data_IF_280702422489
#
_entry.id   IF_280702422489
#
_cell.length_a   1.000
_cell.length_b   1.000
_cell.length_c   1.000
_cell.angle_alpha   90.00
_cell.angle_beta   90.00
_cell.angle_gamma   90.00
#
_symmetry.space_group_name_H-M   'P 1'
#
loop_
_entity.id
_entity.type
_entity.pdbx_description
1 polymer ?
#
# COMPACT_ATOMS: atom_id res chain seq x y z
N UNK A 1 29.41 -5.15 -13.27
CA UNK A 1 27.96 -4.94 -12.45
C UNK A 1 27.19 -4.89 -12.97
N UNK A 2 26.15 -5.84 -13.30
CA UNK A 2 24.82 -5.58 -13.95
C UNK A 2 23.75 -4.76 -13.33
N UNK A 3 23.60 -3.53 -13.99
CA UNK A 3 23.05 -2.42 -13.34
C UNK A 3 21.12 -3.08 -13.43
N UNK A 4 21.04 -3.52 -11.66
CA UNK A 4 19.45 -4.30 -11.73
C UNK A 4 19.02 -2.88 -11.98
N UNK A 5 17.45 -3.29 -12.51
CA UNK A 5 16.36 -2.36 -12.39
C UNK A 5 15.96 -2.18 -11.01
N UNK A 6 15.44 -0.93 -10.74
CA UNK A 6 15.00 0.00 -9.81
C UNK A 6 13.67 -0.24 -9.21
N UNK A 7 13.27 -0.33 -8.24
CA UNK A 7 11.92 -0.23 -7.40
C UNK A 7 11.44 0.08 -6.20
N UNK A 8 10.43 1.01 -6.25
CA UNK A 8 10.51 1.80 -5.25
C UNK A 8 9.31 0.94 -4.57
N UNK A 9 9.11 0.51 -3.05
CA UNK A 9 8.39 0.04 -2.11
C UNK A 9 8.31 0.69 -0.89
N UNK A 10 6.62 1.23 -0.76
CA UNK A 10 6.78 2.48 0.29
C UNK A 10 5.93 1.06 1.69
N UNK A 11 6.64 1.50 2.84
CA UNK A 11 6.75 0.62 3.93
C UNK A 11 7.18 -0.57 3.84
N UNK A 12 8.22 -0.83 3.00
CA UNK A 12 9.64 -1.81 3.17
C UNK A 12 9.67 -2.38 4.51
N UNK A 13 9.81 -1.88 5.68
CA UNK A 13 10.05 -2.27 6.57
C UNK A 13 9.60 -3.23 7.60
N UNK A 14 8.23 -3.66 7.44
CA UNK A 14 7.45 -4.36 8.18
C UNK A 14 6.68 -5.09 7.69
N UNK A 15 5.43 -6.08 7.97
CA UNK A 15 4.31 -6.60 7.39
C UNK A 15 4.33 -7.48 5.99
N UNK A 16 3.39 -6.86 5.04
CA UNK A 16 3.93 -7.27 3.49
C UNK A 16 4.86 -6.64 3.07
N UNK A 17 5.06 -5.08 3.16
CA UNK A 17 6.04 -4.09 2.72
C UNK A 17 7.75 -5.07 2.71
N UNK A 18 8.00 -5.59 4.06
CA UNK A 18 8.88 -7.03 4.26
C UNK A 18 8.64 -7.89 3.99
N UNK A 19 8.07 -8.20 3.19
CA UNK A 19 7.92 -9.64 2.51
C UNK A 19 8.12 -9.49 1.09
N UNK A 20 7.51 -8.03 0.62
CA UNK A 20 7.36 -7.63 -0.93
C UNK A 20 9.25 -7.26 -1.04
N UNK A 21 9.77 -6.45 -0.46
CA UNK A 21 11.04 -6.29 -0.21
C UNK A 21 11.90 -7.64 -0.53
N UNK A 22 11.55 -8.44 0.25
CA UNK A 22 12.38 -9.98 0.25
C UNK A 22 12.61 -10.73 -0.95
N UNK A 23 11.32 -10.24 -1.77
CA UNK A 23 10.35 -11.17 -2.96
C UNK A 23 11.13 -10.10 -4.28
N UNK A 24 11.64 -9.15 -4.00
CA UNK A 24 11.61 -8.27 -5.17
C UNK A 24 13.29 -7.82 -4.83
N UNK A 25 13.60 -8.09 -4.32
CA UNK A 25 15.51 -7.68 -3.78
C UNK A 25 15.89 -9.13 -4.49
N UNK A 26 15.04 -10.13 -4.54
CA UNK A 26 16.13 -10.92 -5.27
C UNK A 26 16.20 -10.73 -7.34
N UNK A 27 15.90 -9.74 -7.81
CA UNK A 27 16.07 -9.26 -9.22
C UNK A 27 15.85 -7.79 -9.29
N UNK A 28 15.80 -7.08 -8.17
CA UNK A 28 15.57 -5.35 -8.45
C UNK A 28 16.16 -5.05 -7.37
N UNK A 29 16.96 -3.75 -7.30
CA UNK A 29 17.53 -2.53 -6.20
C UNK A 29 16.06 -2.20 -6.05
N UNK A 30 15.90 -2.60 -4.38
CA UNK A 30 14.71 -2.12 -3.76
C UNK A 30 15.00 -0.50 -3.07
N UNK A 31 13.78 1.01 -3.64
CA UNK A 31 14.37 1.30 -2.45
C UNK A 31 12.92 1.76 -1.60
N UNK A 32 13.07 1.59 -0.49
CA UNK A 32 12.61 1.67 0.63
C UNK A 32 12.12 3.33 1.01
N UNK A 33 10.77 3.82 1.24
CA UNK A 33 10.40 4.71 1.64
C UNK A 33 9.43 4.23 2.52
N UNK A 34 9.78 5.30 3.82
CA UNK A 34 9.32 4.54 5.44
C UNK A 34 9.74 5.48 6.44
N UNK A 35 9.06 5.24 7.30
CA UNK A 35 9.70 5.94 8.73
C UNK A 35 10.75 5.35 9.11
N UNK A 36 10.99 3.69 8.94
CA UNK A 36 12.08 3.24 9.09
C UNK A 36 13.00 2.69 8.24
N UNK A 37 14.42 2.00 8.75
CA UNK A 37 14.95 1.33 7.96
C UNK A 37 14.87 0.08 7.81
N UNK A 38 14.43 -0.33 6.41
CA UNK A 38 14.41 -2.21 6.01
C UNK A 38 16.01 -2.14 5.68
N UNK A 39 15.62 -3.25 5.07
CA UNK A 39 17.12 -4.12 4.73
C UNK A 39 17.66 -3.61 3.32
N UNK A 40 17.03 -2.54 2.70
CA UNK A 40 17.03 -1.94 1.66
C UNK A 40 18.20 -1.11 1.50
N UNK A 41 19.15 -1.06 0.49
CA UNK A 41 20.53 -0.11 0.63
C UNK A 41 20.24 0.94 0.56
N UNK A 42 19.24 1.15 -0.09
CA UNK A 42 18.46 2.86 0.09
C UNK A 42 17.27 2.68 0.51
N UNK A 43 17.70 3.77 1.62
CA UNK A 43 16.04 4.49 2.72
C UNK A 43 15.94 5.66 2.66
N UNK A 44 14.62 5.78 2.36
CA UNK A 44 14.72 7.46 2.27
C UNK A 44 13.49 7.49 3.51
N UNK A 45 13.89 8.29 4.60
CA UNK A 45 13.51 7.48 5.81
C UNK A 45 12.98 8.94 6.18
N UNK A 46 10.92 8.78 6.11
CA UNK A 46 10.50 9.98 6.42
C UNK A 46 8.65 9.57 6.88
N UNK A 47 8.35 10.54 7.37
CA UNK A 47 6.80 9.86 8.59
C UNK A 47 6.19 10.53 7.03
N UNK A 48 5.35 9.95 6.45
CA UNK A 48 4.28 10.26 5.34
C UNK A 48 3.41 10.97 5.82
N UNK A 49 2.76 11.28 6.93
CA UNK A 49 2.03 12.47 7.88
C UNK A 49 2.67 13.29 7.50
N UNK A 50 3.53 14.03 7.53
CA UNK A 50 4.12 15.15 7.10
C UNK A 50 4.80 15.18 5.68
N UNK A 51 3.49 15.79 4.96
CA UNK A 51 3.52 15.42 3.11
C UNK A 51 4.41 17.08 3.16
N UNK A 52 4.64 18.20 3.39
CA UNK A 52 5.65 19.36 3.35
C UNK A 52 6.94 18.22 3.46
N UNK A 53 7.18 17.41 4.40
CA UNK A 53 8.77 16.91 4.15
C UNK A 53 9.30 16.10 3.22
N UNK A 54 8.14 15.41 3.00
CA UNK A 54 8.16 14.41 2.26
C UNK A 54 8.45 14.91 0.69
N UNK A 55 8.03 16.17 0.61
CA UNK A 55 7.83 16.63 -0.85
C UNK A 55 9.23 17.44 -0.96
N UNK A 56 9.57 18.26 -0.05
CA UNK A 56 11.19 18.55 0.23
C UNK A 56 12.04 17.83 -0.17
N UNK A 57 11.72 16.38 0.60
CA UNK A 57 12.55 15.07 0.63
C UNK A 57 12.75 14.45 -0.73
N UNK A 58 11.82 14.42 -1.42
CA UNK A 58 11.63 14.08 -2.81
C UNK A 58 12.00 14.47 -4.12
N UNK A 59 11.94 15.93 -3.28
CA UNK A 59 12.38 16.89 -4.54
C UNK A 59 13.81 16.81 -5.25
N UNK A 60 15.06 16.47 -4.06
CA UNK A 60 16.09 16.20 -4.55
C UNK A 60 16.44 14.83 -4.28
N UNK A 61 16.08 13.87 -4.43
CA UNK A 61 15.88 12.53 -5.18
C UNK A 61 15.58 11.94 -6.48
N UNK A 62 16.41 12.33 -7.46
CA UNK A 62 16.49 11.60 -8.85
C UNK A 62 17.14 10.40 -8.88
N UNK A 63 15.61 9.53 -8.51
CA UNK A 63 15.88 7.81 -8.51
C UNK A 63 15.38 7.69 -9.78
N UNK A 64 15.58 6.96 -10.94
CA UNK A 64 14.78 6.54 -11.95
C UNK A 64 15.06 5.06 -11.26
N UNK A 65 13.51 4.77 -11.85
CA UNK A 65 13.00 3.39 -11.21
C UNK A 65 11.71 2.91 -12.02
N UNK A 66 11.75 1.49 -12.47
CA UNK A 66 10.75 1.28 -13.54
C UNK A 66 9.51 1.04 -12.48
N UNK A 67 9.23 0.54 -11.90
CA UNK A 67 8.34 0.17 -10.52
C UNK A 67 8.13 0.68 -9.12
N UNK A 68 6.20 1.14 -9.06
CA UNK A 68 6.48 1.40 -7.79
C UNK A 68 5.46 0.97 -6.89
N UNK A 69 5.00 0.73 -5.78
CA UNK A 69 4.34 -0.60 -5.12
C UNK A 69 4.37 0.78 -3.88
N UNK A 70 2.72 1.20 -4.06
CA UNK A 70 2.08 1.55 -2.95
C UNK A 70 1.55 1.14 -1.40
N UNK A 71 2.50 0.54 -0.91
CA UNK A 71 2.09 -0.57 -0.29
C UNK A 71 1.86 0.11 1.81
N UNK A 72 2.23 1.18 1.86
CA UNK A 72 2.34 2.20 3.16
C UNK A 72 0.97 2.60 3.50
N UNK A 73 0.45 2.14 4.85
CA UNK A 73 -0.69 2.82 5.06
C UNK A 73 -1.27 2.64 6.44
N UNK A 74 -2.48 3.23 6.98
CA UNK A 74 -2.64 3.17 8.33
C UNK A 74 -4.22 2.54 8.25
N UNK A 75 -5.17 2.13 9.31
CA UNK A 75 -6.37 2.06 9.77
C UNK A 75 -6.58 3.15 10.16
N UNK A 76 -5.66 3.93 11.18
CA UNK A 76 -6.11 5.04 11.90
C UNK A 76 -6.47 4.65 13.45
N UNK A 77 -7.14 5.27 13.96
CA UNK A 77 -8.12 4.92 15.49
C UNK A 77 -9.43 3.94 14.58
N UNK A 78 -9.71 2.97 15.15
CA UNK A 78 -11.10 2.22 15.03
C UNK A 78 -11.83 2.44 16.23
N UNK A 79 -13.25 3.03 15.74
CA UNK A 79 -14.07 2.96 16.83
C UNK A 79 -15.62 3.44 15.91
N UNK A 80 -16.25 3.79 16.87
CA UNK A 80 -17.89 4.45 16.01
C UNK A 80 -17.02 5.23 14.90
N UNK A 81 -18.22 5.93 14.17
CA UNK A 81 -17.56 6.95 13.52
C UNK A 81 -17.73 8.41 13.83
N UNK A 82 -18.60 8.40 14.68
CA UNK A 82 -18.48 10.00 15.75
C UNK A 82 -18.03 10.16 16.93
N UNK A 83 -17.07 9.14 16.96
CA UNK A 83 -15.98 9.00 17.99
C UNK A 83 -14.22 9.15 17.62
N UNK A 84 -14.24 8.97 16.02
CA UNK A 84 -13.60 9.53 15.35
C UNK A 84 -13.44 10.73 15.28
N UNK A 85 -11.79 11.33 16.28
CA UNK A 85 -11.49 13.03 15.89
C UNK A 85 -10.74 13.63 14.18
N UNK A 86 -11.38 14.71 14.21
CA UNK A 86 -10.64 15.08 12.55
C UNK A 86 -9.06 15.16 12.61
N UNK A 87 -8.35 15.09 13.80
CA UNK A 87 -7.00 15.15 13.43
C UNK A 87 -6.60 13.83 12.81
N UNK A 88 -6.95 12.45 13.70
CA UNK A 88 -7.08 11.06 13.22
C UNK A 88 -7.51 11.11 11.95
N UNK A 89 -8.47 11.13 11.63
CA UNK A 89 -9.42 11.40 10.25
C UNK A 89 -8.36 11.42 9.04
N UNK A 90 -8.13 13.33 9.93
CA UNK A 90 -6.87 13.62 8.66
C UNK A 90 -5.35 13.16 8.70
N UNK A 91 -5.22 12.26 9.46
CA UNK A 91 -3.61 11.84 10.04
C UNK A 91 -3.95 10.85 8.71
N UNK A 92 -5.06 10.33 8.85
CA UNK A 92 -5.47 8.55 8.22
C UNK A 92 -5.45 9.27 6.31
N UNK A 93 -6.21 9.84 6.12
CA UNK A 93 -6.09 10.53 5.14
C UNK A 93 -4.69 11.37 4.50
N UNK A 94 -3.70 11.64 5.04
CA UNK A 94 -2.87 12.09 4.90
C UNK A 94 -1.59 11.10 4.58
N UNK A 95 -1.59 9.78 5.20
CA UNK A 95 -0.70 8.40 4.82
C UNK A 95 -1.07 7.92 3.97
N UNK A 96 -2.46 7.55 3.51
CA UNK A 96 -2.93 6.62 2.79
C UNK A 96 -3.08 7.14 1.58
N UNK A 97 -3.85 8.26 1.51
CA UNK A 97 -4.02 8.80 0.34
C UNK A 97 -2.76 10.62 -0.65
N UNK A 98 -2.83 11.29 0.22
CA UNK A 98 -2.05 12.16 -0.21
C UNK A 98 -0.47 12.21 -0.45
N UNK A 99 0.25 10.87 0.75
CA UNK A 99 1.31 10.43 0.60
C UNK A 99 1.40 9.70 -0.68
N UNK A 100 0.40 9.21 -0.37
CA UNK A 100 0.88 8.16 -2.29
C UNK A 100 0.46 9.12 -3.71
N UNK A 101 -0.18 10.04 -3.63
CA UNK A 101 -0.54 11.14 -4.60
C UNK A 101 0.97 11.71 -4.87
N UNK A 102 1.34 11.84 -3.65
CA UNK A 102 2.72 12.65 -4.07
C UNK A 102 4.06 12.17 -4.63
N UNK A 103 3.93 10.76 -4.09
CA UNK A 103 5.29 9.94 -4.35
C UNK A 103 4.48 9.28 -5.80
N UNK A 104 3.23 8.97 -6.32
CA UNK A 104 3.29 8.66 -7.94
C UNK A 104 4.19 9.81 -8.76
N UNK A 105 3.18 11.11 -8.46
CA UNK A 105 3.68 12.30 -8.91
C UNK A 105 5.38 12.11 -9.14
N UNK A 106 6.21 12.05 -8.62
CA UNK A 106 7.53 11.96 -8.51
C UNK A 106 7.99 10.90 -8.95
N UNK A 107 7.43 9.64 -8.63
CA UNK A 107 7.90 8.35 -9.49
C UNK A 107 7.60 8.63 -10.88
N UNK A 108 6.81 9.04 -11.53
CA UNK A 108 6.42 9.78 -13.06
C UNK A 108 7.72 10.44 -13.80
N UNK A 109 8.15 11.25 -12.50
CA UNK A 109 8.91 12.51 -12.90
C UNK A 109 10.54 11.94 -13.15
N UNK A 110 10.47 10.66 -12.30
CA UNK A 110 11.54 10.00 -12.37
C UNK A 110 11.75 8.67 -13.23
N UNK A 111 10.82 8.42 -14.12
CA UNK A 111 10.38 7.86 -15.28
C UNK A 111 9.76 5.88 -14.71
N UNK A 112 9.09 6.12 -13.88
CA UNK A 112 8.51 5.25 -13.18
C UNK A 112 6.90 5.23 -14.26
N UNK A 113 6.95 3.86 -14.82
CA UNK A 113 5.89 3.19 -15.74
C UNK A 113 5.15 2.23 -15.24
N UNK A 114 5.40 2.01 -13.99
CA UNK A 114 4.39 0.68 -13.60
C UNK A 114 4.05 1.11 -12.25
N UNK A 115 3.02 0.67 -11.92
CA UNK A 115 2.36 1.27 -10.30
C UNK A 115 1.26 -0.20 -9.96
N UNK A 116 2.03 -0.25 -8.78
CA UNK A 116 1.34 -1.44 -7.89
C UNK A 116 0.56 -0.61 -6.41
N UNK A 117 -0.94 -0.34 -6.61
CA UNK A 117 -1.77 0.01 -5.49
C UNK A 117 -1.83 -0.80 -4.68
N UNK A 118 -1.87 -1.56 -3.11
CA UNK A 118 -1.81 -1.82 -2.07
C UNK A 118 -3.74 -1.66 -1.99
N UNK A 119 -4.28 -2.46 -2.08
CA UNK A 119 -5.57 -2.09 -1.93
C UNK A 119 -6.02 -2.98 -0.89
N UNK A 120 -7.57 -3.00 -0.91
CA UNK A 120 -8.54 -3.68 0.63
C UNK A 120 -9.91 -3.91 -0.14
N UNK A 121 -10.33 -5.11 0.24
CA UNK A 121 -11.94 -4.84 0.74
C UNK A 121 -12.37 -3.96 1.12
N UNK A 122 -12.54 -3.18 1.88
CA UNK A 122 -12.32 -1.64 2.78
C UNK A 122 -12.66 -0.64 1.24
N UNK A 123 -11.77 -0.83 0.30
CA UNK A 123 -11.90 0.06 -1.21
C UNK A 123 -13.78 0.05 -1.48
N UNK A 124 -14.17 -1.05 -1.33
CA UNK A 124 -15.71 -1.15 -2.13
C UNK A 124 -16.53 -1.99 -0.62
N UNK A 125 -16.25 -2.41 0.08
CA UNK A 125 -17.21 -2.58 1.30
C UNK A 125 -17.47 -1.43 2.87
N UNK A 126 -17.95 -1.51 3.37
CA UNK A 126 -17.64 -0.74 4.53
C UNK A 126 -17.67 -1.68 5.74
N UNK A 127 -16.93 -1.73 6.79
CA UNK A 127 -16.65 -2.73 8.07
C UNK A 127 -17.18 -1.40 9.43
N UNK A 128 -17.61 -1.92 10.27
CA UNK A 128 -18.49 -1.51 11.88
C UNK A 128 -16.26 -1.10 12.40
N UNK A 129 -16.42 -0.11 12.89
CA UNK A 129 -15.54 0.52 13.80
C UNK A 129 -14.28 1.31 12.67
N UNK A 130 -14.45 1.07 11.23
CA UNK A 130 -13.32 1.45 10.47
C UNK A 130 -13.69 2.46 9.37
N UNK A 131 -13.96 3.72 9.99
CA UNK A 131 -14.60 4.78 8.88
C UNK A 131 -13.45 5.08 8.28
N UNK A 132 -11.89 5.57 8.80
CA UNK A 132 -10.84 5.80 8.42
C UNK A 132 -10.23 5.10 7.40
N UNK A 133 -10.13 3.98 7.68
CA UNK A 133 -9.46 2.96 6.57
C UNK A 133 -10.33 2.95 5.20
N UNK A 134 -11.77 2.47 5.70
CA UNK A 134 -12.97 2.65 4.34
C UNK A 134 -12.74 3.72 3.77
N UNK A 135 -13.16 4.94 4.25
CA UNK A 135 -12.87 6.16 3.42
C UNK A 135 -11.59 5.94 2.65
N UNK A 136 -10.24 6.06 3.55
CA UNK A 136 -8.91 6.33 2.81
C UNK A 136 -8.95 5.01 1.51
N UNK A 137 -9.49 4.24 1.93
CA UNK A 137 -9.26 2.69 0.26
C UNK A 137 -9.93 3.21 -0.05
N UNK A 138 -11.02 3.89 -0.50
CA UNK A 138 -11.61 4.16 -1.30
C UNK A 138 -11.55 5.21 -2.05
N UNK A 139 -10.99 6.26 -1.42
CA UNK A 139 -10.51 7.76 -1.99
C UNK A 139 -8.90 6.98 -2.91
N UNK A 140 -8.18 6.42 -1.94
CA UNK A 140 -6.69 5.66 -2.96
C UNK A 140 -7.52 4.86 -4.19
N UNK A 141 -8.06 4.13 -3.77
CA UNK A 141 -8.88 3.04 -5.25
C UNK A 141 -9.47 4.30 -5.81
N UNK A 142 -10.49 4.94 -6.10
CA UNK A 142 -10.58 5.82 -7.05
C UNK A 142 -9.48 7.14 -7.26
N UNK A 143 -8.69 7.17 -7.11
CA UNK A 143 -7.23 7.93 -7.39
C UNK A 143 -6.73 7.39 -8.42
N UNK A 144 -6.16 5.74 -7.72
CA UNK A 144 -5.18 4.96 -9.02
C UNK A 144 -6.45 4.81 -9.93
N UNK A 145 -7.67 4.85 -9.82
CA UNK A 145 -8.48 4.28 -11.41
C UNK A 145 -8.20 5.82 -12.15
N UNK A 146 -8.52 7.25 -11.29
CA UNK A 146 -8.39 8.09 -12.03
C UNK A 146 -7.06 8.36 -12.82
N UNK A 147 -5.65 7.88 -12.15
CA UNK A 147 -4.37 8.23 -12.58
C UNK A 147 -4.34 7.06 -13.78
N UNK A 148 -5.23 5.57 -13.95
CA UNK A 148 -5.19 5.57 -15.00
C UNK A 148 -5.75 5.97 -16.51
N UNK A 149 -6.85 6.38 -16.31
CA UNK A 149 -7.79 7.22 -16.94
C UNK A 149 -7.13 8.12 -17.42
N UNK A 150 -6.74 9.15 -16.73
CA UNK A 150 -6.11 10.52 -17.26
C UNK A 150 -4.18 10.07 -17.90
N UNK A 151 -3.87 9.18 -17.84
CA UNK A 151 -2.32 8.55 -18.11
C UNK A 151 -2.27 7.28 -18.95
N UNK A 152 -3.11 7.20 -20.11
CA UNK A 152 -2.87 5.70 -20.40
C UNK A 152 -2.25 4.74 -20.67
N UNK A 153 -0.49 5.84 -20.74
CA UNK A 153 0.53 4.99 -21.50
C UNK A 153 1.10 4.49 -20.33
N UNK A 154 0.74 4.99 -18.88
CA UNK A 154 1.33 4.36 -17.60
C UNK A 154 0.33 3.06 -17.38
N UNK A 155 1.18 2.44 -16.44
CA UNK A 155 0.19 1.25 -16.06
C UNK A 155 -0.16 1.03 -14.73
N UNK A 156 -1.26 1.21 -14.35
CA UNK A 156 -1.59 0.88 -12.75
C UNK A 156 -2.71 -0.04 -12.46
N UNK A 157 -2.09 -0.69 -11.39
CA UNK A 157 -2.71 -1.82 -10.69
C UNK A 157 -2.77 -1.69 -9.25
N UNK A 158 -4.37 -2.30 -8.68
CA UNK A 158 -4.81 -2.21 -7.53
C UNK A 158 -4.67 -4.03 -7.51
N UNK A 159 -4.03 -4.34 -6.12
CA UNK A 159 -4.59 -5.61 -5.77
C UNK A 159 -4.81 -5.67 -4.16
N UNK A 160 -5.53 -6.09 -3.81
CA UNK A 160 -6.16 -6.32 -2.81
C UNK A 160 -5.75 -8.06 -2.39
N UNK A 161 -4.62 -8.19 -1.15
CA UNK A 161 -4.06 -8.81 -0.82
C UNK A 161 -4.93 -10.46 0.35
N UNK A 162 -6.31 -9.68 0.52
CA UNK A 162 -6.91 -10.13 1.54
C UNK A 162 -6.51 -10.12 2.92
N UNK A 163 -7.07 -11.14 4.03
CA UNK A 163 -6.49 -10.81 5.02
C UNK A 163 -5.10 -11.24 5.44
N UNK A 164 -4.35 -10.55 6.25
CA UNK A 164 -2.56 -11.14 6.01
C UNK A 164 -2.52 -10.96 7.84
N UNK A 165 -1.97 -11.95 8.09
CA UNK A 165 -1.16 -11.88 9.57
C UNK A 165 -0.31 -10.91 9.51
N UNK A 166 -0.55 -9.74 10.23
CA UNK A 166 0.06 -8.46 10.51
C UNK A 166 0.03 -8.14 11.83
N UNK A 167 0.76 -6.68 12.05
CA UNK A 167 0.13 -6.27 13.31
C UNK A 167 -1.37 -5.55 13.02
N UNK A 168 -1.37 -5.47 11.87
CA UNK A 168 -2.23 -4.31 11.57
C UNK A 168 -3.44 -5.36 11.63
N UNK A 169 -3.66 -6.40 11.29
CA UNK A 169 -4.63 -7.55 11.44
C UNK A 169 -4.91 -7.73 13.06
N UNK A 170 -3.62 -7.85 13.86
CA UNK A 170 -3.58 -7.75 15.25
C UNK A 170 -4.68 -6.91 15.82
N UNK A 171 -4.74 -5.87 15.84
CA UNK A 171 -5.43 -4.61 16.37
C UNK A 171 -6.78 -4.64 15.76
N UNK A 172 -7.20 -5.95 14.57
CA UNK A 172 -8.78 -5.53 14.33
C UNK A 172 -9.44 -6.40 15.30
N UNK A 173 -8.14 -7.97 15.68
CA UNK A 173 -8.88 -8.85 16.89
C UNK A 173 -8.93 -8.21 17.98
N UNK A 174 -8.81 -6.76 17.95
CA UNK A 174 -8.30 -6.49 19.94
C UNK A 174 -9.79 -5.50 20.15
N UNK A 175 -10.42 -5.46 18.92
CA UNK A 175 -12.17 -5.10 18.90
C UNK A 175 -12.71 -5.98 19.59
N UNK A 176 -14.08 -5.59 19.92
CA UNK A 176 -15.20 -6.04 20.72
C UNK A 176 -15.77 -6.40 19.91
N UNK A 177 -16.63 -7.58 19.27
CA UNK A 177 -17.34 -8.40 18.65
C UNK A 177 -18.51 -8.18 18.77
N UNK A 178 -19.00 -7.79 19.53
CA UNK A 178 -20.49 -7.44 20.69
C UNK A 178 -21.03 -5.93 20.01
N UNK A 179 -19.99 -5.01 19.81
CA UNK A 179 -20.07 -3.83 19.43
C UNK A 179 -19.33 -2.88 17.69
N UNK A 180 -18.55 -4.58 17.79
CA UNK A 180 -18.31 -5.05 15.96
C UNK A 180 -18.54 -6.50 15.41
N UNK A 181 -19.58 -6.23 14.97
CA UNK A 181 -20.33 -7.62 14.47
C UNK A 181 -19.70 -7.92 13.33
N UNK A 182 -19.37 -7.56 12.54
CA UNK A 182 -18.49 -7.72 10.80
C UNK A 182 -16.70 -8.04 11.36
N UNK A 183 -16.64 -7.83 12.90
CA UNK A 183 -15.68 -8.30 13.13
C UNK A 183 -15.00 -9.99 13.55
N UNK A 184 -16.33 -10.33 13.83
CA UNK A 184 -16.63 -12.34 13.77
C UNK A 184 -15.73 -12.49 12.41
N UNK A 185 -15.78 -12.19 11.48
CA UNK A 185 -15.57 -12.93 10.00
C UNK A 185 -13.36 -12.40 10.15
N UNK A 186 -13.61 -11.75 11.18
CA UNK A 186 -11.95 -11.22 11.15
C UNK A 186 -10.85 -12.28 11.91
N UNK A 187 -11.43 -12.73 13.14
CA UNK A 187 -11.72 -13.37 14.02
C UNK A 187 -11.71 -15.25 13.72
N UNK A 188 -12.56 -15.37 12.80
CA UNK A 188 -12.93 -16.78 11.94
C UNK A 188 -11.86 -17.26 10.88
N UNK A 189 -11.62 -16.16 10.19
CA UNK A 189 -10.63 -16.12 8.77
C UNK A 189 -9.42 -17.09 9.71
N UNK A 190 -8.81 -17.73 8.78
CA UNK A 190 -7.33 -18.10 8.79
C UNK A 190 -6.67 -16.81 8.30
N UNK A 191 -5.49 -15.89 8.80
CA UNK A 191 -5.27 -15.09 8.24
C UNK A 191 -4.06 -15.59 7.45
N UNK A 192 -3.60 -15.41 6.04
CA UNK A 192 -2.75 -15.91 5.24
C UNK A 192 -1.40 -14.71 6.00
N UNK A 193 -0.14 -16.04 5.49
CA UNK A 193 1.26 -15.43 5.91
C UNK A 193 1.50 -13.94 4.84
N UNK A 194 1.84 -13.26 5.08
CA UNK A 194 2.22 -11.94 4.22
C UNK A 194 3.41 -12.84 2.82
N UNK A 195 4.29 -13.34 3.35
CA UNK A 195 5.27 -13.63 2.48
C UNK A 195 4.71 -14.78 1.27
N UNK A 196 3.62 -15.25 1.27
CA UNK A 196 2.91 -15.90 0.38
C UNK A 196 2.04 -14.96 -0.47
N UNK A 197 0.99 -14.00 0.17
CA UNK A 197 0.73 -12.86 -0.66
C UNK A 197 1.97 -12.11 -1.64
N UNK A 198 3.32 -11.75 -1.32
CA UNK A 198 4.25 -11.10 -1.47
C UNK A 198 4.89 -12.06 -2.77
N UNK A 199 5.17 -13.20 -2.44
CA UNK A 199 5.36 -14.65 -3.65
C UNK A 199 4.25 -14.27 -4.70
N UNK A 200 3.35 -14.28 -4.41
CA UNK A 200 2.29 -14.00 -6.05
C UNK A 200 2.29 -13.02 -6.47
N UNK A 201 2.51 -11.31 -5.92
CA UNK A 201 2.88 -10.91 -6.69
C UNK A 201 4.10 -10.41 -7.11
N UNK A 202 5.21 -11.18 -6.23
CA UNK A 202 6.57 -11.11 -7.56
C UNK A 202 6.37 -11.65 -8.80
N UNK A 203 5.78 -12.99 -8.12
CA UNK A 203 6.31 -14.12 -9.71
C UNK A 203 5.04 -13.66 -10.96
N UNK A 204 4.04 -13.07 -10.55
CA UNK A 204 3.04 -11.80 -11.63
C UNK A 204 2.76 -10.96 -11.78
N UNK A 205 4.02 -10.03 -11.66
CA UNK A 205 3.85 -9.13 -11.70
C UNK A 205 4.43 -8.17 -13.32
N UNK A 206 4.57 -9.25 -13.92
CA UNK A 206 5.10 -8.93 -15.35
C UNK A 206 3.56 -9.00 -15.97
N UNK A 207 2.85 -10.31 -15.59
CA UNK A 207 1.60 -10.54 -15.67
C UNK A 207 0.73 -9.64 -15.66
N UNK A 208 0.79 -8.85 -14.52
CA UNK A 208 -0.19 -7.93 -14.49
C UNK A 208 0.04 -6.67 -15.52
N UNK A 209 1.61 -6.52 -15.28
CA UNK A 209 1.63 -5.50 -16.24
C UNK A 209 0.92 -5.50 -17.73
N UNK A 210 1.45 -6.86 -18.36
CA UNK A 210 0.55 -6.44 -19.56
C UNK A 210 -0.63 -7.16 -19.68
N UNK A 211 -1.80 -7.41 -18.62
CA UNK A 211 -3.08 -7.82 -18.16
C UNK A 211 -3.71 -6.07 -18.42
N UNK A 212 -4.66 -5.83 -19.22
CA UNK A 212 -5.87 -5.22 -19.15
C UNK A 212 -6.52 -4.59 -17.83
N UNK A 213 -6.73 -5.67 -17.20
CA UNK A 213 -7.68 -5.82 -15.74
C UNK A 213 -6.14 -5.46 -14.77
N UNK A 214 -7.55 -3.94 -14.52
CA UNK A 214 -6.97 -3.06 -13.61
C UNK A 214 -6.82 -3.47 -11.39
N UNK A 215 -8.20 -4.21 -11.25
CA UNK A 215 -7.89 -4.83 -9.64
C UNK A 215 -7.96 -6.37 -9.96
N UNK A 216 -7.14 -6.94 -8.79
CA UNK A 216 -6.98 -7.87 -8.94
C UNK A 216 -6.75 -8.31 -7.63
N UNK A 217 -8.24 -9.58 -7.40
CA UNK A 217 -8.21 -10.07 -6.12
C UNK A 217 -7.18 -11.11 -5.74
N UNK A 218 -6.10 -11.11 -4.72
CA UNK A 218 -5.48 -12.60 -4.66
C UNK A 218 -6.19 -13.60 -4.03
N UNK A 219 -7.36 -13.13 -3.16
CA UNK A 219 -8.30 -14.17 -2.08
C UNK A 219 -8.33 -15.73 -3.02
N UNK A 220 -8.60 -15.67 -4.39
CA UNK A 220 -8.43 -16.56 -5.15
C UNK A 220 -6.97 -17.14 -5.58
N UNK A 221 -6.15 -17.04 -4.80
CA UNK A 221 -4.91 -17.49 -5.49
C UNK A 221 -4.25 -17.64 -3.90
N UNK A 222 -4.59 -17.52 -2.84
CA UNK A 222 -4.57 -17.65 -1.56
C UNK A 222 -4.93 -19.01 -1.06
#
# INVERSE_FOLDING_TARGET
>A
MTNKNKIVITGASSGLGESLYNSFSKSYDVINISRTVSKSNYNIIINLENLSELKKKLKFEKIEHDICILNAGTMGMLGLANKISDEDFFKSIKVNVLASKIIIDWSISNGCNFFIGISSGAAIKNYDGWLNYCVTKSAFRTMILQYQKDLPKLNFKLISPGILKTKMNKKIKELDVSLYPDMNKFHETIATHPKKASEIIYRKHIDYFKSSKLEIDLRNEL
#
